data_IF_495183776334
#
_entry.id   IF_495183776334
#
_cell.length_a   1.000
_cell.length_b   1.000
_cell.length_c   1.000
_cell.angle_alpha   90.00
_cell.angle_beta   90.00
_cell.angle_gamma   90.00
#
_symmetry.space_group_name_H-M   'P 1'
#
loop_
_entity.id
_entity.type
_entity.pdbx_description
1 polymer ?
#
# COMPACT_ATOMS: atom_id res chain seq x y z
N UNK A 1 8.32 3.99 9.12
CA UNK A 1 8.43 3.09 10.20
C UNK A 1 9.39 2.15 10.07
N UNK A 2 10.72 1.69 9.90
CA UNK A 2 10.91 0.19 9.75
C UNK A 2 11.21 -0.72 10.16
N UNK A 3 10.39 -0.26 11.98
CA UNK A 3 10.23 -1.98 12.27
C UNK A 3 8.59 -1.67 12.70
N UNK A 4 8.03 -1.18 12.11
CA UNK A 4 6.41 -1.84 12.08
C UNK A 4 6.06 -2.81 11.84
N UNK A 5 5.65 -3.79 12.59
CA UNK A 5 5.05 -5.28 12.57
C UNK A 5 4.21 -5.69 11.39
N UNK A 6 3.29 -4.42 10.61
CA UNK A 6 2.48 -4.93 9.00
C UNK A 6 3.31 -5.10 8.30
N UNK A 7 4.82 -5.10 8.47
CA UNK A 7 5.72 -5.72 7.30
C UNK A 7 6.36 -7.02 7.63
N UNK A 8 5.87 -7.77 8.56
CA UNK A 8 6.76 -8.93 9.02
C UNK A 8 6.20 -9.96 8.17
N UNK A 9 7.03 -10.22 7.30
CA UNK A 9 7.22 -11.47 6.66
C UNK A 9 6.92 -10.98 4.98
N UNK A 10 6.48 -9.74 5.16
CA UNK A 10 6.21 -9.02 3.78
C UNK A 10 7.10 -7.64 3.60
N UNK A 11 7.02 -7.84 2.51
CA UNK A 11 8.27 -6.27 1.54
C UNK A 11 7.70 -5.05 2.36
N UNK A 12 8.75 -4.29 2.93
CA UNK A 12 8.37 -2.92 3.19
C UNK A 12 8.58 -1.71 2.19
N UNK A 13 7.55 -1.02 2.27
CA UNK A 13 7.37 -0.04 0.71
C UNK A 13 8.53 1.12 0.99
N UNK A 14 9.69 1.12 -0.78
CA UNK A 14 10.32 1.74 -0.26
C UNK A 14 9.81 3.91 -0.58
N UNK A 15 10.24 4.54 -0.47
CA UNK A 15 10.48 5.84 -1.20
C UNK A 15 11.42 6.36 -1.43
N UNK A 16 11.21 6.56 -3.08
CA UNK A 16 12.53 7.07 -3.25
C UNK A 16 11.82 9.00 -4.04
N UNK A 17 12.61 9.65 -3.53
CA UNK A 17 12.73 11.08 -4.28
C UNK A 17 13.05 11.37 -5.85
N UNK A 18 12.64 11.65 -7.02
CA UNK A 18 13.17 11.70 -8.16
C UNK A 18 12.83 13.89 -8.48
N UNK A 19 14.03 14.02 -9.33
CA UNK A 19 13.55 15.28 -10.27
C UNK A 19 13.31 14.75 -11.79
N UNK A 20 12.56 15.73 -11.89
CA UNK A 20 11.88 15.05 -13.52
C UNK A 20 11.12 16.47 -14.03
N UNK A 21 11.49 17.16 -15.22
CA UNK A 21 11.15 18.43 -15.78
C UNK A 21 11.11 19.76 -14.72
N UNK A 22 12.25 19.48 -14.21
CA UNK A 22 11.56 20.84 -12.66
C UNK A 22 11.23 20.38 -11.46
N UNK A 23 10.22 19.10 -11.50
CA UNK A 23 8.83 18.68 -10.64
C UNK A 23 9.87 17.96 -10.02
N UNK A 24 9.71 17.97 -8.48
CA UNK A 24 10.17 16.57 -7.65
C UNK A 24 8.53 16.02 -7.29
N UNK A 25 9.27 14.43 -7.36
CA UNK A 25 8.43 13.34 -7.40
C UNK A 25 8.71 12.44 -6.74
N UNK A 26 7.76 12.08 -5.57
CA UNK A 26 8.39 10.91 -4.79
C UNK A 26 7.56 9.49 -4.90
N UNK A 27 8.10 8.53 -5.34
CA UNK A 27 7.60 6.98 -6.13
C UNK A 27 7.97 6.55 -4.90
N UNK A 28 6.76 5.23 -4.40
CA UNK A 28 6.42 4.18 -3.80
C UNK A 28 6.25 3.21 -4.52
N UNK A 29 7.50 2.22 -4.69
CA UNK A 29 7.18 1.06 -5.40
C UNK A 29 6.51 -0.11 -4.73
N UNK A 30 5.24 -0.14 -4.60
CA UNK A 30 5.05 -1.33 -3.83
C UNK A 30 4.60 -2.58 -3.86
N UNK A 31 4.59 -3.44 -2.63
CA UNK A 31 4.20 -4.88 -3.33
C UNK A 31 3.51 -5.36 -1.61
N UNK A 32 2.35 -5.13 -1.75
CA UNK A 32 1.82 -5.17 -0.22
C UNK A 32 1.40 -6.43 -0.11
N UNK A 33 0.82 -6.97 1.24
CA UNK A 33 0.78 -8.42 1.56
C UNK A 33 0.05 -9.27 0.72
N UNK A 34 0.25 -10.00 -0.08
CA UNK A 34 -0.31 -11.40 -0.82
C UNK A 34 -1.62 -12.13 -0.29
N UNK A 35 -2.72 -12.01 -1.02
CA UNK A 35 -3.53 -12.46 -0.91
C UNK A 35 -3.67 -14.32 -0.33
N UNK A 36 -2.39 -14.81 -0.38
CA UNK A 36 -1.79 -15.76 -0.04
C UNK A 36 -2.22 -16.05 1.60
N UNK A 37 -3.32 -17.09 2.11
CA UNK A 37 -4.02 -17.60 2.94
C UNK A 37 -5.41 -16.75 3.49
N UNK A 38 -5.93 -16.20 2.00
CA UNK A 38 -7.44 -15.83 1.67
C UNK A 38 -7.98 -17.15 1.23
N UNK A 39 -9.52 -17.07 1.37
CA UNK A 39 -10.30 -17.93 1.06
C UNK A 39 -10.40 -17.70 -0.71
N UNK A 40 -10.32 -19.07 -1.53
CA UNK A 40 -11.31 -18.61 -3.02
C UNK A 40 -12.32 -17.79 -3.10
N UNK A 41 -12.27 -16.90 -4.16
CA UNK A 41 -13.58 -16.13 -4.32
C UNK A 41 -14.79 -17.24 -4.83
N UNK A 42 -14.01 -17.88 -5.27
CA UNK A 42 -15.07 -18.93 -6.04
C UNK A 42 -15.07 -20.24 -5.28
N UNK A 43 -14.68 -20.34 -4.36
CA UNK A 43 -14.44 -22.06 -3.60
C UNK A 43 -15.31 -22.34 -3.06
N UNK A 44 -15.01 -23.85 -2.37
CA UNK A 44 -16.37 -24.79 -1.59
C UNK A 44 -16.87 -24.13 -0.54
N UNK A 45 -16.01 -23.10 0.73
CA UNK A 45 -16.93 -22.28 1.46
C UNK A 45 -16.61 -21.06 1.02
N UNK A 46 -18.14 -21.00 1.35
CA UNK A 46 -18.60 -19.98 1.26
C UNK A 46 -19.57 -18.91 2.61
N UNK A 47 -19.57 -17.95 2.95
CA UNK A 47 -18.72 -16.75 2.11
C UNK A 47 -17.10 -17.05 2.38
N UNK A 48 -16.26 -16.62 1.00
CA UNK A 48 -15.26 -16.71 1.21
C UNK A 48 -14.41 -15.40 2.23
N UNK A 49 -13.21 -15.89 3.41
CA UNK A 49 -12.88 -14.89 4.40
C UNK A 49 -11.63 -14.34 3.68
N UNK A 50 -11.43 -13.14 3.77
CA UNK A 50 -9.91 -12.42 3.52
C UNK A 50 -9.32 -12.31 4.68
N UNK A 51 -8.44 -13.81 5.12
CA UNK A 51 -8.04 -13.11 6.41
C UNK A 51 -6.42 -12.15 6.26
N UNK A 52 -5.86 -11.61 5.47
CA UNK A 52 -5.02 -11.19 4.83
C UNK A 52 -5.36 -9.54 4.81
N UNK A 53 -6.40 -9.16 4.77
CA UNK A 53 -6.94 -8.09 4.33
C UNK A 53 -6.76 -6.83 5.33
N UNK A 54 -6.73 -7.51 6.78
CA UNK A 54 -6.82 -6.29 7.73
C UNK A 54 -5.24 -6.00 7.65
N UNK A 55 -4.13 -6.76 7.09
CA UNK A 55 -2.86 -6.54 7.08
C UNK A 55 -2.55 -5.31 5.66
N UNK A 56 -3.45 -5.38 4.78
CA UNK A 56 -3.18 -5.03 3.45
C UNK A 56 -3.68 -3.18 3.88
N UNK A 57 -4.64 -2.84 4.61
CA UNK A 57 -5.49 -2.53 4.91
C UNK A 57 -3.93 -1.28 5.72
N UNK A 58 -3.79 -1.77 6.95
CA UNK A 58 -2.88 -1.15 7.67
C UNK A 58 -1.78 -0.74 6.90
N UNK A 59 -1.25 -1.64 5.44
CA UNK A 59 -0.43 -0.85 5.46
C UNK A 59 -0.51 0.33 4.01
N UNK A 60 -1.35 0.13 3.43
CA UNK A 60 -2.24 1.24 3.17
C UNK A 60 -2.37 2.42 3.62
N UNK A 61 -3.05 2.56 4.89
CA UNK A 61 -3.02 3.34 5.98
C UNK A 61 -1.68 4.29 6.34
N UNK A 62 -0.46 3.55 6.84
CA UNK A 62 0.74 3.81 6.56
C UNK A 62 1.04 4.50 5.57
N UNK A 63 0.96 4.40 4.67
CA UNK A 63 1.30 4.89 3.33
C UNK A 63 0.82 6.47 2.98
N UNK A 64 -0.93 6.88 3.13
CA UNK A 64 -1.56 7.70 2.91
C UNK A 64 -1.16 8.65 4.04
N UNK A 65 -0.69 8.06 5.31
CA UNK A 65 -0.10 9.35 6.16
C UNK A 65 1.10 9.39 5.80
N UNK A 66 2.18 8.69 5.68
CA UNK A 66 3.12 9.01 4.67
C UNK A 66 3.12 10.51 3.54
N UNK A 67 2.29 10.33 2.81
CA UNK A 67 1.52 10.85 1.85
C UNK A 67 1.55 12.47 2.40
N UNK A 68 0.36 12.29 3.57
CA UNK A 68 -0.34 13.65 3.95
C UNK A 68 0.77 14.09 4.88
N UNK A 69 1.64 13.20 5.32
CA UNK A 69 2.55 14.35 6.18
C UNK A 69 3.68 14.86 5.31
N UNK A 70 3.99 14.24 4.09
CA UNK A 70 4.29 15.60 3.18
C UNK A 70 4.06 16.32 2.32
N UNK A 71 2.58 15.91 2.10
CA UNK A 71 1.47 17.21 2.06
C UNK A 71 1.28 18.38 2.52
N UNK A 72 1.52 18.07 3.93
CA UNK A 72 1.55 19.27 4.92
C UNK A 72 2.67 20.19 4.74
N UNK A 73 4.36 19.35 4.31
CA UNK A 73 4.96 20.28 4.30
C UNK A 73 5.15 20.69 2.77
N UNK A 74 4.92 20.38 1.80
CA UNK A 74 4.82 20.63 0.50
C UNK A 74 3.77 20.72 -0.38
N UNK A 75 2.55 21.04 -0.23
CA UNK A 75 1.32 21.08 -0.47
C UNK A 75 1.70 20.59 -2.32
N UNK A 76 2.64 20.87 -3.11
CA UNK A 76 2.89 20.84 -4.74
C UNK A 76 3.54 19.78 -4.79
N UNK A 77 4.12 19.07 -3.78
CA UNK A 77 4.83 18.00 -3.66
C UNK A 77 4.10 16.16 -4.37
N UNK A 78 4.47 16.08 -5.61
CA UNK A 78 3.87 14.70 -6.00
C UNK A 78 4.23 13.64 -6.03
N UNK A 79 3.30 12.85 -5.65
CA UNK A 79 3.22 11.49 -5.01
C UNK A 79 2.36 10.44 -6.30
N UNK A 80 3.64 9.54 -6.39
CA UNK A 80 3.47 8.07 -7.65
C UNK A 80 3.63 7.03 -6.18
N UNK A 81 2.46 6.28 -6.09
CA UNK A 81 2.21 4.99 -5.61
C UNK A 81 1.79 4.10 -6.61
N UNK A 82 2.63 3.07 -6.45
CA UNK A 82 2.73 2.35 -7.64
C UNK A 82 3.01 0.62 -7.35
N UNK A 83 2.95 -0.22 -8.39
CA UNK A 83 3.08 -1.44 -8.26
C UNK A 83 2.19 -2.39 -7.95
N UNK A 84 2.53 -3.68 -6.80
CA UNK A 84 1.70 -4.60 -6.64
C UNK A 84 0.78 -4.40 -5.58
N UNK A 85 -0.54 -3.80 -5.16
CA UNK A 85 -1.00 -3.60 -3.78
C UNK A 85 -1.88 -4.87 -3.08
N UNK A 86 -1.85 -5.98 -4.12
CA UNK A 86 -2.01 -7.29 -3.82
C UNK A 86 -3.78 -6.99 -3.82
N UNK A 87 -4.03 -6.29 -4.76
CA UNK A 87 -6.11 -5.93 -4.38
C UNK A 87 -6.63 -5.38 -5.15
N UNK A 88 -8.30 -5.73 -5.05
CA UNK A 88 -8.32 -4.81 -6.05
C UNK A 88 -8.80 -3.48 -6.25
N UNK A 89 -9.49 -2.45 -6.47
CA UNK A 89 -9.42 -1.41 -7.36
C UNK A 89 -10.78 -0.59 -6.11
N UNK A 90 -11.66 -1.94 -5.75
CA UNK A 90 -12.84 -1.58 -5.13
C UNK A 90 -13.10 -1.76 -3.98
N UNK A 91 -11.64 -2.65 -3.16
CA UNK A 91 -11.16 -3.02 -2.04
C UNK A 91 -11.20 -2.07 -1.12
N UNK A 92 -11.05 -1.93 0.42
CA UNK A 92 -10.97 -1.18 1.45
C UNK A 92 -9.39 -1.33 0.95
N UNK A 93 -8.60 -1.82 0.75
CA UNK A 93 -6.98 -1.13 0.67
C UNK A 93 -6.95 -0.12 0.39
N UNK A 94 -8.12 -0.17 -1.29
CA UNK A 94 -7.50 1.45 -2.45
C UNK A 94 -8.44 2.37 -2.08
N UNK A 95 -9.13 2.53 -1.12
CA UNK A 95 -9.87 3.75 -0.69
C UNK A 95 -9.09 4.68 0.59
#
# INVERSE_FOLDING_TARGET
>A
APANPVFEKVRKSLAAEFEFKGERIVVFPNHLKSKLGDDAVYGSKQPAVQNTLAQRIEQAKLLNAFVKEGLKQNPNLKFVLTGDFNDFEFSETAK
#
